data_IF_027276226255
#
_entry.id   IF_027276226255
#
_cell.length_a   1.000
_cell.length_b   1.000
_cell.length_c   1.000
_cell.angle_alpha   90.00
_cell.angle_beta   90.00
_cell.angle_gamma   90.00
#
_symmetry.space_group_name_H-M   'P 1'
#
loop_
_entity.id
_entity.type
_entity.pdbx_description
1 polymer ?
#
# COMPACT_ATOMS: atom_id res chain seq x y z
N UNK A 1 -0.40 21.55 0.42
CA UNK A 1 0.04 20.29 -0.20
C UNK A 1 -0.79 20.62 -1.47
N UNK A 2 -0.26 20.38 -2.87
CA UNK A 2 -0.53 20.45 -4.07
C UNK A 2 -0.64 18.53 -4.43
N UNK A 3 -1.89 18.37 -4.79
CA UNK A 3 -2.05 16.80 -4.75
C UNK A 3 -0.85 15.86 -6.09
N UNK A 4 -0.47 16.62 -6.82
CA UNK A 4 0.49 16.27 -7.05
C UNK A 4 1.94 16.27 -6.70
N UNK A 5 2.31 16.53 -5.94
CA UNK A 5 3.59 16.03 -4.76
C UNK A 5 3.65 14.95 -4.38
N UNK A 6 4.40 13.92 -4.92
CA UNK A 6 5.07 12.39 -4.16
C UNK A 6 5.32 12.94 -2.51
N UNK A 7 4.85 11.66 -1.92
CA UNK A 7 5.05 12.06 -0.45
C UNK A 7 5.17 10.08 0.10
N UNK A 8 5.88 9.78 0.98
CA UNK A 8 5.92 8.81 1.56
C UNK A 8 5.39 9.28 3.23
N UNK A 9 4.57 8.08 3.75
CA UNK A 9 4.34 7.81 5.06
C UNK A 9 4.77 6.43 5.62
N UNK A 10 5.74 6.81 6.76
CA UNK A 10 6.89 6.11 7.45
C UNK A 10 6.15 5.99 8.34
N UNK A 11 5.54 4.08 8.88
CA UNK A 11 4.85 3.94 9.74
C UNK A 11 5.73 3.09 10.56
N UNK A 12 6.40 4.25 11.49
CA UNK A 12 7.89 3.76 12.03
C UNK A 12 7.42 2.63 13.97
N UNK A 13 6.04 2.98 14.00
CA UNK A 13 5.68 2.13 15.29
C UNK A 13 5.09 1.12 14.32
N UNK A 14 5.34 0.79 13.72
CA UNK A 14 4.66 -0.69 13.04
C UNK A 14 5.89 -0.96 11.98
N UNK A 15 6.61 -1.20 12.68
CA UNK A 15 8.31 -1.91 12.34
C UNK A 15 8.88 -1.25 11.13
N UNK A 16 8.24 -0.15 10.62
CA UNK A 16 8.46 -0.05 9.18
C UNK A 16 7.75 0.01 7.94
N UNK A 17 6.71 -0.28 8.03
CA UNK A 17 6.17 -0.87 7.12
C UNK A 17 5.89 1.25 6.29
N UNK A 18 5.49 0.78 5.13
CA UNK A 18 5.52 2.11 4.09
C UNK A 18 4.42 2.29 2.98
N UNK A 19 4.02 3.77 2.73
CA UNK A 19 3.26 3.72 2.06
C UNK A 19 4.12 4.57 0.82
N UNK A 20 3.91 4.83 -0.50
CA UNK A 20 4.27 5.93 -1.13
C UNK A 20 3.10 6.09 -2.22
N UNK A 21 3.20 7.79 -2.12
CA UNK A 21 1.89 7.85 -2.95
C UNK A 21 2.68 8.62 -4.10
N UNK A 22 2.32 8.98 -5.25
CA UNK A 22 2.92 9.47 -6.76
C UNK A 22 2.29 9.49 -7.55
N UNK A 23 2.00 10.28 -8.66
CA UNK A 23 1.81 10.10 -10.31
C UNK A 23 0.47 10.09 -9.99
N UNK A 24 0.12 11.75 -9.62
CA UNK A 24 -1.30 11.75 -9.43
C UNK A 24 -2.17 12.43 -10.79
N UNK A 25 -2.73 12.04 -11.52
CA UNK A 25 -3.09 12.53 -12.97
C UNK A 25 -4.57 13.75 -12.51
N UNK A 26 -4.27 14.40 -12.56
CA UNK A 26 -5.73 15.68 -12.55
C UNK A 26 -6.99 15.48 -13.11
N UNK A 27 -6.48 15.18 -14.74
CA UNK A 27 -8.30 14.77 -15.05
C UNK A 27 -9.09 13.71 -14.84
N UNK A 28 -8.26 12.62 -14.10
CA UNK A 28 -8.82 11.40 -13.66
C UNK A 28 -9.37 11.34 -12.17
N UNK A 29 -8.20 12.11 -11.74
CA UNK A 29 -8.28 12.10 -10.08
C UNK A 29 -7.90 10.52 -9.61
N UNK A 30 -6.88 9.84 -10.03
CA UNK A 30 -6.25 8.48 -10.21
C UNK A 30 -5.21 9.01 -9.77
N UNK A 31 -4.03 8.29 -9.07
CA UNK A 31 -2.79 8.09 -8.23
C UNK A 31 -2.05 6.99 -8.28
N UNK A 32 -1.02 6.74 -8.06
CA UNK A 32 -0.48 5.30 -7.31
C UNK A 32 -0.07 5.18 -5.90
N UNK A 33 -0.63 4.22 -5.44
CA UNK A 33 0.40 3.76 -4.56
C UNK A 33 1.37 2.46 -4.65
N UNK A 34 2.10 2.56 -3.82
CA UNK A 34 3.11 1.51 -3.35
C UNK A 34 3.21 1.55 -1.74
N UNK A 35 2.84 0.12 -1.50
CA UNK A 35 3.15 -0.80 -0.26
C UNK A 35 4.38 -1.23 -0.23
N UNK A 36 4.60 -1.05 1.03
CA UNK A 36 5.86 -1.99 1.59
C UNK A 36 5.73 -2.34 3.08
N UNK A 37 5.47 -3.62 2.63
CA UNK A 37 5.46 -4.17 4.11
C UNK A 37 6.14 -5.22 4.73
N UNK A 38 6.66 -5.53 6.00
CA UNK A 38 7.69 -6.13 6.47
C UNK A 38 7.51 -7.75 6.73
N UNK A 39 8.54 -8.33 7.43
CA UNK A 39 8.31 -9.79 7.99
C UNK A 39 7.40 -10.28 8.68
N UNK A 40 7.18 -9.03 9.64
CA UNK A 40 6.40 -8.94 11.11
C UNK A 40 4.47 -8.02 10.64
N UNK A 41 4.72 -7.16 9.51
CA UNK A 41 3.65 -6.76 9.22
C UNK A 41 2.95 -6.79 7.62
N UNK A 42 2.13 -6.62 8.04
CA UNK A 42 0.89 -6.57 6.59
C UNK A 42 0.31 -5.51 6.41
N UNK A 43 0.67 -4.49 5.06
CA UNK A 43 -0.19 -2.90 4.99
C UNK A 43 -0.91 -3.45 3.63
N UNK A 44 -2.10 -3.22 3.74
CA UNK A 44 -3.41 -3.19 2.79
C UNK A 44 -3.67 -1.75 2.15
N UNK A 45 -4.78 -1.18 1.17
CA UNK A 45 -4.78 -0.06 0.85
C UNK A 45 -6.66 -0.44 0.59
N UNK A 46 -7.34 0.75 0.46
CA UNK A 46 -8.78 0.32 -0.27
C UNK A 46 -8.96 1.70 -0.72
N UNK A 47 -10.03 1.71 -1.69
CA UNK A 47 -10.75 2.73 -1.99
C UNK A 47 -12.02 2.30 -1.41
N UNK A 48 -13.08 3.48 -0.45
CA UNK A 48 -14.17 3.57 -0.29
C UNK A 48 -14.65 2.46 0.86
N UNK A 49 -13.94 1.08 0.61
CA UNK A 49 -14.28 0.21 1.65
C UNK A 49 -13.83 -0.67 2.37
N UNK A 50 -13.14 -0.74 3.35
CA UNK A 50 -11.75 -1.22 3.96
C UNK A 50 -12.33 -2.98 3.61
N UNK A 51 -13.05 -3.57 3.67
CA UNK A 51 -13.77 -5.07 3.28
C UNK A 51 -12.88 -5.39 1.86
N UNK A 52 -13.04 -4.73 0.92
CA UNK A 52 -12.42 -4.82 -0.56
C UNK A 52 -10.54 -5.07 -0.88
N UNK A 53 -9.87 -4.68 -0.10
CA UNK A 53 -8.68 -4.92 -0.17
C UNK A 53 -7.99 -4.66 -1.27
N UNK A 54 -7.85 -3.66 -2.38
CA UNK A 54 -7.40 -3.32 -3.19
C UNK A 54 -5.91 -3.07 -3.88
N UNK A 55 -4.98 -3.41 -2.83
CA UNK A 55 -4.11 -3.56 -3.03
C UNK A 55 -3.06 -3.98 -1.67
N UNK A 56 -2.57 -4.97 -1.44
CA UNK A 56 -2.22 -5.76 -0.45
C UNK A 56 -0.64 -6.82 -0.26
N UNK A 57 0.17 -6.54 0.97
CA UNK A 57 1.29 -7.01 1.31
C UNK A 57 1.03 -8.73 1.52
N UNK A 58 0.02 -9.08 1.49
CA UNK A 58 0.17 -10.60 1.99
C UNK A 58 1.08 -11.58 1.35
N UNK A 59 1.06 -11.47 0.23
CA UNK A 59 2.10 -12.06 -0.72
C UNK A 59 3.69 -11.68 -0.94
N UNK A 60 3.33 -10.84 -0.96
CA UNK A 60 4.61 -9.54 -1.27
C UNK A 60 5.30 -8.52 -0.40
N UNK A 61 6.24 -8.85 -0.16
CA UNK A 61 6.77 -7.41 0.76
C UNK A 61 6.48 -6.13 0.08
N UNK A 62 6.66 -5.89 -1.40
CA UNK A 62 6.50 -4.93 -2.20
C UNK A 62 5.04 -5.06 -2.97
N UNK A 63 3.99 -4.27 -3.45
CA UNK A 63 3.27 -4.08 -3.89
C UNK A 63 2.79 -2.81 -4.47
N UNK A 64 2.19 -2.70 -5.46
CA UNK A 64 1.41 -1.50 -5.79
C UNK A 64 0.24 -1.21 -6.63
N UNK A 65 -0.49 -0.34 -7.04
CA UNK A 65 -1.77 -0.47 -7.72
C UNK A 65 -2.06 1.58 -8.06
N UNK A 66 -2.18 1.77 -9.26
CA UNK A 66 -3.35 3.01 -9.70
C UNK A 66 -4.76 3.03 -9.10
N UNK A 67 -4.65 3.76 -8.12
CA UNK A 67 -6.25 3.64 -7.46
C UNK A 67 -6.89 5.05 -7.69
N UNK A 68 -8.17 5.05 -7.76
CA UNK A 68 -8.74 6.54 -8.19
C UNK A 68 -10.24 6.37 -7.47
N UNK A 69 -9.97 7.65 -6.36
CA UNK A 69 -10.65 7.78 -5.55
C UNK A 69 -10.15 8.75 -4.46
N UNK A 70 -11.32 10.05 -3.59
CA UNK A 70 -10.55 10.96 -2.85
C UNK A 70 -9.81 10.50 -1.58
N UNK A 71 -10.41 9.40 -1.02
CA UNK A 71 -9.91 9.01 0.03
C UNK A 71 -9.51 7.41 0.00
N UNK A 72 -8.63 6.85 0.63
CA UNK A 72 -8.19 5.68 0.81
C UNK A 72 -7.90 5.37 2.28
N UNK A 73 -8.32 4.13 2.54
CA UNK A 73 -8.46 3.49 4.07
C UNK A 73 -6.93 2.73 3.87
N UNK A 74 -5.83 2.81 4.62
CA UNK A 74 -4.72 2.22 4.91
C UNK A 74 -4.76 1.04 6.56
N UNK A 75 -4.59 0.07 6.34
CA UNK A 75 -4.57 -0.83 7.42
C UNK A 75 -3.06 -1.65 7.73
N UNK A 76 -2.87 -1.06 8.53
CA UNK A 76 -1.53 -2.31 9.29
C UNK A 76 -2.27 -3.34 10.38
N UNK A 77 -1.43 -4.43 9.97
CA UNK A 77 -1.57 -5.41 10.61
C UNK A 77 -0.46 -6.62 10.77
N UNK A 78 -0.82 -7.08 11.60
CA UNK A 78 0.18 -8.55 11.93
C UNK A 78 0.51 -9.11 11.10
N UNK A 79 1.34 -9.65 10.15
CA UNK A 79 1.49 -10.56 8.90
C UNK A 79 1.17 -12.00 10.11
N UNK A 80 0.22 -12.86 9.01
CA UNK A 80 0.34 -14.28 9.35
C UNK A 80 0.72 -15.56 9.42
N UNK A 81 1.91 -14.92 10.46
CA UNK A 81 3.27 -15.29 10.53
C UNK A 81 3.01 -17.13 10.44
N UNK A 82 1.83 -17.59 10.73
CA UNK A 82 1.66 -19.28 11.22
C UNK A 82 1.49 -20.20 9.52
N UNK A 83 0.69 -19.04 8.30
CA UNK A 83 0.03 -19.65 7.00
C UNK A 83 0.62 -19.18 5.98
N UNK A 84 1.79 -18.00 5.96
CA UNK A 84 1.92 -17.84 4.56
C UNK A 84 4.00 -18.00 4.37
N UNK A 85 4.17 -18.51 3.51
CA UNK A 85 5.35 -18.96 2.93
C UNK A 85 5.96 -17.87 3.23
N UNK A 86 7.52 -17.74 3.22
CA UNK A 86 8.19 -15.99 3.07
C UNK A 86 7.43 -15.22 1.86
N UNK A 87 7.12 -14.10 1.81
CA UNK A 87 6.53 -12.95 0.87
C UNK A 87 7.75 -13.35 -0.23
N UNK A 88 7.18 -13.27 -1.34
CA UNK A 88 7.85 -12.56 -2.20
C UNK A 88 8.16 -11.11 -2.42
N UNK A 89 9.77 -10.82 -2.87
CA UNK A 89 9.73 -9.26 -2.75
C UNK A 89 9.25 -8.67 -3.25
N UNK A 90 8.84 -8.59 -4.33
CA UNK A 90 7.80 -7.57 -5.47
C UNK A 90 6.48 -8.67 -6.27
N UNK A 91 5.65 -7.77 -6.45
CA UNK A 91 4.38 -8.65 -7.33
C UNK A 91 4.63 -7.68 -8.52
N UNK A 92 5.50 -6.99 -9.19
CA UNK A 92 5.19 -6.25 -10.37
C UNK A 92 4.63 -5.05 -10.56
N UNK A 93 3.74 -4.64 -10.10
CA UNK A 93 3.16 -4.09 -9.84
C UNK A 93 3.22 -2.44 -9.03
N UNK A 94 3.38 -1.18 -10.09
CA UNK A 94 3.76 0.16 -8.83
C UNK A 94 5.27 0.45 -8.27
N UNK A 95 6.14 -0.80 -9.19
CA UNK A 95 7.27 0.06 -9.42
C UNK A 95 7.92 0.61 -10.37
#
# INVERSE_FOLDING_TARGET
MDPTDEFVVDFKGFSGAKLRYYAYEKDTGCYKIHLSGTDSRRIYASVGHASERDVDTLHYRETGKRLCGKWIDVTLTSRDVAWTPKPHEDDGRGI
#
